data_IF_942667527689
#
_entry.id   IF_942667527689
#
_cell.length_a   1.000
_cell.length_b   1.000
_cell.length_c   1.000
_cell.angle_alpha   90.00
_cell.angle_beta   90.00
_cell.angle_gamma   90.00
#
_symmetry.space_group_name_H-M   'P 1'
#
loop_
_entity.id
_entity.type
_entity.pdbx_description
1 polymer ?
#
# COMPACT_ATOMS: atom_id res chain seq x y z
N UNK A 1 22.03 5.70 -49.45
CA UNK A 1 21.20 6.04 -48.36
C UNK A 1 21.29 8.05 -48.44
N UNK A 2 20.73 8.58 -49.02
CA UNK A 2 20.56 10.08 -48.79
C UNK A 2 21.21 10.12 -47.22
N UNK A 3 21.92 11.53 -46.60
CA UNK A 3 21.74 11.53 -45.30
C UNK A 3 20.61 11.85 -44.43
N UNK A 4 19.90 12.50 -45.02
CA UNK A 4 18.45 12.57 -44.80
C UNK A 4 17.53 11.24 -44.63
N UNK A 5 17.68 10.34 -45.46
CA UNK A 5 16.45 9.22 -44.79
C UNK A 5 16.87 8.30 -43.61
N UNK A 6 18.20 8.44 -43.40
CA UNK A 6 18.97 8.24 -41.86
C UNK A 6 18.35 9.04 -40.88
N UNK A 7 18.40 10.45 -41.33
CA UNK A 7 17.90 11.06 -39.94
C UNK A 7 16.34 11.02 -39.89
N UNK A 8 15.58 10.74 -40.73
CA UNK A 8 14.26 10.47 -41.11
C UNK A 8 13.86 9.10 -40.59
N UNK A 9 14.67 8.15 -40.31
CA UNK A 9 14.36 6.58 -39.74
C UNK A 9 14.83 7.02 -38.29
N UNK A 10 16.00 7.71 -37.65
CA UNK A 10 16.55 7.77 -36.50
C UNK A 10 15.39 8.79 -35.17
N UNK A 11 14.41 9.89 -36.36
CA UNK A 11 13.33 10.57 -36.39
C UNK A 11 12.30 9.00 -35.64
N UNK A 12 11.82 8.64 -36.65
CA UNK A 12 10.90 7.37 -36.47
C UNK A 12 10.99 6.27 -35.28
N UNK A 13 12.46 5.64 -35.01
CA UNK A 13 12.65 5.27 -33.83
C UNK A 13 12.62 5.46 -32.82
N UNK A 14 13.30 6.93 -32.62
CA UNK A 14 12.72 8.10 -31.37
C UNK A 14 10.96 8.24 -31.19
N UNK A 15 10.18 8.21 -32.05
CA UNK A 15 9.02 8.97 -32.18
C UNK A 15 8.11 7.42 -31.51
N UNK A 16 8.95 6.40 -31.81
CA UNK A 16 8.13 4.81 -31.42
C UNK A 16 8.30 4.13 -30.23
N UNK A 17 9.91 4.57 -30.01
CA UNK A 17 10.61 3.84 -28.87
C UNK A 17 10.59 4.42 -27.61
N UNK A 18 10.60 5.57 -28.02
CA UNK A 18 10.12 6.61 -26.60
C UNK A 18 8.65 6.30 -25.28
N UNK A 19 7.82 6.36 -26.35
CA UNK A 19 6.50 6.24 -25.79
C UNK A 19 6.73 5.17 -25.15
N UNK A 20 7.18 4.24 -25.62
CA UNK A 20 6.92 2.52 -24.85
C UNK A 20 7.94 2.49 -23.75
N UNK A 21 8.90 3.18 -23.61
CA UNK A 21 9.53 3.28 -22.84
C UNK A 21 9.31 4.53 -21.61
N UNK A 22 8.47 4.91 -21.71
CA UNK A 22 7.67 6.23 -21.07
C UNK A 22 6.25 5.06 -19.89
N UNK A 23 5.77 4.31 -21.21
CA UNK A 23 4.84 3.45 -20.97
C UNK A 23 5.31 1.98 -19.82
N UNK A 24 6.17 1.42 -20.12
CA UNK A 24 6.67 0.38 -19.46
C UNK A 24 7.79 0.79 -17.81
N UNK A 25 8.22 2.07 -17.81
CA UNK A 25 8.58 2.72 -16.62
C UNK A 25 7.38 2.95 -15.92
N UNK A 26 6.34 3.75 -16.23
CA UNK A 26 5.11 4.16 -15.90
C UNK A 26 4.27 2.70 -15.09
N UNK A 27 4.13 1.78 -15.55
CA UNK A 27 3.69 0.31 -15.13
C UNK A 27 4.74 -0.21 -14.30
N UNK A 28 5.87 -0.39 -14.60
CA UNK A 28 6.88 -0.79 -13.30
C UNK A 28 7.12 0.34 -12.09
N UNK A 29 6.13 1.55 -11.96
CA UNK A 29 6.42 2.66 -10.91
C UNK A 29 4.94 2.57 -10.23
N UNK A 30 4.07 2.19 -10.97
CA UNK A 30 2.34 2.21 -9.72
C UNK A 30 2.66 1.31 -8.59
N UNK A 31 3.02 1.78 -7.38
CA UNK A 31 2.72 0.86 -6.32
C UNK A 31 1.32 0.22 -6.29
N UNK A 32 1.23 -0.84 -6.24
CA UNK A 32 0.00 -1.70 -6.02
C UNK A 32 -0.35 -1.31 -4.66
N UNK A 33 -0.39 -0.09 -4.10
CA UNK A 33 -1.16 -0.93 -2.62
C UNK A 33 -2.63 0.08 -3.01
N UNK A 34 -3.71 -1.01 -2.26
CA UNK A 34 -4.50 -0.81 -1.96
C UNK A 34 -4.58 -0.33 -0.37
N UNK A 35 -5.14 1.24 -0.26
CA UNK A 35 -5.22 1.79 1.02
C UNK A 35 -6.86 1.55 1.14
N UNK A 36 -6.72 1.30 2.79
CA UNK A 36 -8.37 1.22 3.37
C UNK A 36 -8.45 2.00 4.82
N UNK A 37 -8.91 3.32 4.50
CA UNK A 37 -9.41 3.69 5.05
C UNK A 37 -9.86 3.46 6.44
N UNK A 38 -9.51 4.21 7.73
CA UNK A 38 -10.42 3.33 9.09
C UNK A 38 -10.82 5.33 9.41
N UNK A 39 -11.64 4.55 10.17
CA UNK A 39 -12.74 5.53 11.20
C UNK A 39 -12.26 5.89 12.39
N UNK A 40 -11.84 7.18 12.97
CA UNK A 40 -11.20 8.15 13.80
C UNK A 40 -11.64 7.74 15.42
N UNK A 41 -12.76 6.88 15.74
CA UNK A 41 -13.12 6.32 17.01
C UNK A 41 -12.67 5.14 17.10
N UNK A 42 -11.57 4.33 16.41
CA UNK A 42 -11.19 3.30 16.68
C UNK A 42 -9.54 3.24 17.35
N UNK A 43 -9.46 2.51 18.29
CA UNK A 43 -7.91 3.11 19.59
C UNK A 43 -7.36 1.78 19.49
N UNK A 44 -8.14 0.83 19.42
CA UNK A 44 -7.15 0.02 19.54
C UNK A 44 -7.23 -1.43 17.76
N UNK A 45 -6.30 -1.57 17.76
CA UNK A 45 -6.29 -2.79 16.67
C UNK A 45 -5.62 -4.40 16.45
N UNK A 46 -6.40 -5.38 16.40
CA UNK A 46 -5.86 -6.55 16.59
C UNK A 46 -5.76 -7.11 15.20
N UNK A 47 -4.44 -7.91 15.06
CA UNK A 47 -4.13 -8.44 13.82
C UNK A 47 -4.25 -9.90 14.08
N UNK A 48 -5.00 -10.30 13.25
CA UNK A 48 -5.58 -11.87 13.11
C UNK A 48 -4.95 -12.51 11.73
N UNK A 49 -3.22 -12.27 11.47
CA UNK A 49 -2.98 -13.15 10.58
C UNK A 49 -1.85 -14.25 10.58
N UNK A 50 -1.29 -15.30 10.60
CA UNK A 50 -0.53 -15.78 10.78
C UNK A 50 0.55 -15.94 10.21
N UNK A 51 0.63 -15.51 8.87
CA UNK A 51 1.43 -15.22 8.06
C UNK A 51 2.25 -14.02 8.43
N UNK A 52 1.93 -12.91 9.01
CA UNK A 52 2.75 -11.71 9.76
C UNK A 52 3.28 -11.88 10.80
N UNK A 53 4.53 -11.60 10.32
CA UNK A 53 5.70 -11.65 11.82
C UNK A 53 5.62 -10.02 12.63
N UNK A 54 5.93 -9.62 13.74
CA UNK A 54 5.86 -8.34 14.32
C UNK A 54 6.83 -7.33 13.42
N UNK A 55 8.15 -7.99 12.91
CA UNK A 55 9.09 -7.16 12.36
C UNK A 55 8.18 -6.93 11.29
N UNK A 56 7.51 -7.48 10.65
CA UNK A 56 6.27 -7.06 9.20
C UNK A 56 5.54 -6.18 9.08
N UNK A 57 5.18 -5.77 10.64
CA UNK A 57 4.29 -4.74 10.95
C UNK A 57 4.58 -3.39 11.29
N UNK A 58 4.71 -2.34 10.35
CA UNK A 58 4.82 -1.13 10.38
C UNK A 58 3.76 -0.22 10.39
N UNK A 59 4.10 0.22 11.90
CA UNK A 59 3.26 1.29 12.39
C UNK A 59 3.64 2.85 12.63
N UNK A 60 3.08 3.64 12.46
CA UNK A 60 3.28 4.98 11.92
C UNK A 60 1.51 5.85 12.56
N UNK A 61 2.16 6.46 13.79
CA UNK A 61 1.14 7.31 14.51
C UNK A 61 1.87 8.53 14.15
N UNK A 62 2.73 9.26 13.68
CA UNK A 62 2.62 10.55 12.91
C UNK A 62 1.71 10.86 12.68
N UNK A 63 1.25 12.45 12.47
CA UNK A 63 0.50 13.24 11.79
C UNK A 63 1.41 13.31 10.66
N UNK A 64 0.92 12.71 9.59
CA UNK A 64 1.68 12.68 7.93
C UNK A 64 0.96 13.92 7.53
N UNK A 65 1.45 15.00 6.85
CA UNK A 65 1.24 15.39 5.58
C UNK A 65 0.83 15.11 4.19
N UNK A 66 1.04 14.20 3.91
CA UNK A 66 1.59 13.48 2.77
C UNK A 66 0.51 11.90 2.62
N UNK A 67 -0.37 12.50 1.74
CA UNK A 67 -0.66 11.32 1.30
C UNK A 67 -0.53 10.97 -0.04
N UNK A 68 -0.02 9.64 -0.07
CA UNK A 68 0.06 9.49 -1.19
C UNK A 68 -0.60 8.81 -2.47
N UNK A 69 -1.64 9.50 -2.63
CA UNK A 69 -2.61 10.25 -3.99
C UNK A 69 -3.15 11.53 -3.89
N UNK A 70 -3.60 12.32 -4.80
CA UNK A 70 -3.45 13.27 -4.97
C UNK A 70 -5.23 13.06 -5.31
N UNK A 71 -6.03 12.10 -5.21
CA UNK A 71 -7.66 11.63 -5.29
C UNK A 71 -7.82 11.68 -3.51
N UNK A 72 -8.53 13.11 -3.15
CA UNK A 72 -9.51 13.74 -2.60
C UNK A 72 -10.02 12.35 -1.60
N UNK A 73 -9.27 12.04 -1.17
CA UNK A 73 -9.80 11.84 0.62
C UNK A 73 -8.91 11.83 1.48
N UNK A 74 -8.88 13.32 1.12
CA UNK A 74 -7.75 14.46 1.56
C UNK A 74 -7.77 15.05 2.80
N UNK A 75 -9.02 14.84 3.62
CA UNK A 75 -9.28 15.45 5.25
C UNK A 75 -9.70 14.39 6.13
N UNK A 76 -10.37 13.76 6.41
CA UNK A 76 -11.71 13.04 6.94
C UNK A 76 -10.54 11.93 7.45
N UNK A 77 -9.75 11.46 6.64
CA UNK A 77 -9.23 10.07 6.86
C UNK A 77 -7.74 9.86 7.18
N UNK A 78 -7.17 10.25 8.02
CA UNK A 78 -6.03 10.37 8.66
C UNK A 78 -5.26 9.40 8.68
N UNK A 79 -6.17 8.07 9.20
CA UNK A 79 -6.33 6.93 9.19
C UNK A 79 -6.37 5.64 8.38
N UNK A 80 -5.45 5.13 7.96
CA UNK A 80 -5.32 4.26 6.79
C UNK A 80 -4.37 3.25 6.94
N UNK A 81 -4.57 1.79 6.33
CA UNK A 81 -3.63 1.28 6.21
C UNK A 81 -3.51 0.39 5.33
N UNK A 82 -2.55 -0.58 4.50
CA UNK A 82 -2.53 -1.20 3.33
C UNK A 82 -1.43 -2.09 3.82
N UNK A 83 -1.93 -3.49 3.01
CA UNK A 83 -0.53 -4.09 2.60
C UNK A 83 0.26 -3.95 1.23
N UNK A 84 1.94 -3.80 1.36
CA UNK A 84 2.85 -3.54 0.48
C UNK A 84 3.39 -5.18 0.41
N UNK A 85 3.73 -5.59 -0.62
CA UNK A 85 3.67 -6.55 -1.81
C UNK A 85 3.88 -6.73 -3.14
N UNK A 86 4.17 -7.66 -3.65
CA UNK A 86 4.47 -7.29 -5.17
C UNK A 86 3.05 -7.15 -5.96
N UNK A 87 1.97 -7.38 -5.44
CA UNK A 87 0.50 -7.34 -5.70
C UNK A 87 -0.45 -6.45 -5.06
N UNK A 88 -1.28 -6.11 -5.31
CA UNK A 88 -2.69 -5.11 -4.13
C UNK A 88 -3.10 -6.74 -3.99
N UNK A 89 -3.36 -5.80 -2.45
CA UNK A 89 -3.63 -7.25 -1.74
C UNK A 89 -4.74 -6.05 -0.66
N UNK A 90 -5.85 -6.50 -0.17
CA UNK A 90 -7.46 -5.82 0.73
C UNK A 90 -6.80 -6.56 1.98
N UNK A 91 -6.80 -5.86 2.83
CA UNK A 91 -7.17 -6.49 4.40
C UNK A 91 -8.59 -6.70 4.71
N UNK A 92 -8.50 -7.80 5.19
CA UNK A 92 -9.89 -7.96 5.69
C UNK A 92 -10.04 -7.16 7.01
N UNK A 93 -11.19 -6.58 7.08
CA UNK A 93 -11.62 -5.86 8.09
C UNK A 93 -12.80 -5.91 8.77
N UNK A 94 -12.95 -6.12 9.96
CA UNK A 94 -14.09 -5.88 11.05
C UNK A 94 -14.12 -5.48 11.99
N UNK A 95 -15.02 -4.19 12.42
CA UNK A 95 -14.76 -3.15 13.33
C UNK A 95 -16.09 -3.94 14.27
N UNK A 96 -15.26 -3.64 15.65
CA UNK A 96 -16.10 -4.41 16.84
C UNK A 96 -15.69 -3.21 18.18
N UNK A 97 -16.68 -2.36 18.03
CA UNK A 97 -16.67 -1.16 18.95
C UNK A 97 -15.30 -0.57 18.48
N UNK A 98 -14.21 -0.31 19.65
CA UNK A 98 -13.55 0.72 19.46
C UNK A 98 -12.45 -0.06 19.25
N UNK A 99 -12.30 -1.13 18.44
CA UNK A 99 -11.09 -2.43 17.88
C UNK A 99 -11.45 -2.80 16.15
N UNK A 100 -10.71 -2.42 16.09
CA UNK A 100 -10.36 -2.92 14.41
C UNK A 100 -9.73 -3.90 14.58
N UNK A 101 -10.27 -5.36 14.13
CA UNK A 101 -9.76 -6.58 13.48
C UNK A 101 -8.92 -6.40 12.33
N UNK A 102 -8.15 -6.87 11.96
CA UNK A 102 -7.45 -6.78 11.25
C UNK A 102 -6.83 -8.57 10.55
N UNK A 103 -7.86 -9.45 9.56
CA UNK A 103 -7.49 -10.34 9.42
C UNK A 103 -6.64 -10.98 8.33
N UNK A 104 -6.66 -12.16 7.14
CA UNK A 104 -5.94 -12.05 6.10
C UNK A 104 -5.80 -10.90 5.22
N UNK A 105 -4.32 -11.08 5.08
CA UNK A 105 -4.50 -10.27 2.91
C UNK A 105 -5.51 -10.99 1.99
N UNK A 106 -6.33 -10.63 1.34
CA UNK A 106 -7.25 -10.97 0.86
C UNK A 106 -6.44 -10.51 -0.98
N UNK A 107 -6.17 -11.51 -1.59
CA UNK A 107 -5.26 -11.08 -2.96
C UNK A 107 -6.40 -10.33 -3.72
N UNK A 108 -6.13 -9.24 -4.64
CA UNK A 108 -6.72 -9.37 -5.87
C UNK A 108 -6.30 -9.74 -7.26
N UNK A 109 -6.77 -10.96 -7.21
CA UNK A 109 -6.06 -11.71 -8.38
C UNK A 109 -5.23 -13.28 -7.41
N UNK A 110 -5.49 -14.45 -7.87
CA UNK A 110 -4.87 -15.71 -7.93
C UNK A 110 -3.73 -15.69 -6.66
N UNK A 111 -3.60 -16.80 -5.51
CA UNK A 111 -2.91 -16.84 -4.84
C UNK A 111 -1.96 -17.75 -5.05
N UNK A 112 -0.95 -17.24 -4.87
CA UNK A 112 0.31 -17.76 -4.13
C UNK A 112 1.75 -17.45 -4.17
N UNK A 113 2.02 -15.85 -3.99
CA UNK A 113 3.57 -15.06 -3.52
C UNK A 113 3.04 -14.18 -2.32
N UNK A 114 2.85 -14.83 -1.33
CA UNK A 114 2.88 -14.48 0.15
C UNK A 114 4.24 -13.72 0.48
N UNK A 115 5.31 -14.15 0.07
CA UNK A 115 7.12 -14.55 0.74
C UNK A 115 7.40 -12.80 1.21
N UNK A 116 7.13 -12.06 0.98
CA UNK A 116 7.28 -11.01 1.36
C UNK A 116 6.07 -9.97 1.47
N UNK A 117 5.36 -9.85 2.14
CA UNK A 117 3.97 -8.81 2.65
C UNK A 117 4.18 -8.25 4.30
N UNK A 118 4.31 -7.13 3.98
CA UNK A 118 4.30 -6.02 5.23
C UNK A 118 2.94 -5.58 5.31
N UNK A 119 2.68 -5.67 6.41
CA UNK A 119 1.28 -4.31 6.92
C UNK A 119 1.90 -2.94 7.49
N UNK A 120 1.39 -1.90 6.76
CA UNK A 120 1.69 -0.48 6.95
C UNK A 120 0.04 -0.01 7.37
N UNK A 121 0.64 0.14 8.95
CA UNK A 121 -0.71 1.06 9.95
C UNK A 121 -0.54 2.73 9.42
N UNK A 122 -0.99 3.31 9.87
CA UNK A 122 -1.21 4.56 9.89
C UNK A 122 -2.25 5.32 10.33
N UNK A 123 -2.18 5.48 11.84
CA UNK A 123 -3.28 6.18 13.11
C UNK A 123 -3.02 6.48 14.18
N UNK A 124 -3.33 7.55 13.66
CA UNK A 124 -2.98 9.07 14.48
C UNK A 124 -3.49 9.26 16.71
N UNK A 125 -4.39 8.36 16.47
CA UNK A 125 -4.97 8.36 18.09
C UNK A 125 -4.81 6.51 17.87
N UNK A 126 -3.83 6.09 17.72
CA UNK A 126 -3.28 4.78 18.35
C UNK A 126 -3.46 4.70 19.87
N UNK A 127 -3.86 3.59 20.28
CA UNK A 127 -3.22 3.14 21.72
C UNK A 127 -2.82 2.03 21.85
N UNK A 128 -3.24 0.84 21.14
CA UNK A 128 -2.54 -0.10 21.49
C UNK A 128 -2.58 -1.57 19.93
N UNK A 129 -1.57 -1.81 19.27
CA UNK A 129 -1.53 -2.70 18.27
C UNK A 129 -1.27 -4.34 19.05
N UNK A 130 -2.30 -5.06 18.79
CA UNK A 130 -2.17 -6.80 18.79
C UNK A 130 -1.77 -7.39 17.45
N UNK A 131 -0.83 -8.62 17.75
CA UNK A 131 -0.80 -9.22 16.13
C UNK A 131 -0.85 -10.46 16.83
N UNK A 132 -2.02 -11.24 16.69
CA UNK A 132 -1.99 -12.58 16.88
C UNK A 132 -1.97 -13.11 18.61
N UNK A 133 -3.00 -12.36 19.29
CA UNK A 133 -3.36 -12.04 20.69
C UNK A 133 -2.15 -11.37 21.72
N UNK A 134 -0.65 -10.93 20.75
CA UNK A 134 0.24 -10.49 21.60
C UNK A 134 0.39 -8.94 21.77
N UNK A 135 0.64 -8.43 22.54
CA UNK A 135 1.09 -6.82 22.39
C UNK A 135 2.39 -6.29 21.55
N UNK A 136 2.43 -6.00 20.33
CA UNK A 136 3.58 -5.64 20.06
C UNK A 136 3.76 -3.88 19.51
N UNK A 137 2.98 -3.07 19.97
CA UNK A 137 2.78 -2.05 19.85
C UNK A 137 1.70 -1.37 20.90
N UNK A 138 2.62 0.02 22.01
CA UNK A 138 1.83 0.35 22.69
C UNK A 138 2.03 1.87 23.10
N UNK A 139 0.75 2.77 23.20
CA UNK A 139 1.56 4.15 23.08
C UNK A 139 1.98 4.36 24.83
N UNK A 140 3.21 4.91 24.84
CA UNK A 140 3.34 5.00 25.89
C UNK A 140 2.90 6.71 26.36
#
# INVERSE_FOLDING_TARGET
MKKSNLLFLYLMVALYIFPFIIWGVKESTCKNQAYTGIYKEQAFIDIENPQLEPENVHIDTRQSSYFPKEDKIEIQRRTYLYYAGTRQYLPEISIQGDTVKIGKAVEMGKEDDTEQLSLHIHFIDLKAVRLNGKIIWEKK
#
